data_IF_401339370460
#
_entry.id   IF_401339370460
#
_cell.length_a   1.000
_cell.length_b   1.000
_cell.length_c   1.000
_cell.angle_alpha   90.00
_cell.angle_beta   90.00
_cell.angle_gamma   90.00
#
_symmetry.space_group_name_H-M   'P 1'
#
loop_
_entity.id
_entity.type
_entity.pdbx_description
1 polymer ?
#
# COMPACT_ATOMS: atom_id res chain seq x y z
N UNK A 1 -4.09 -45.97 -33.64
CA UNK A 1 -4.14 -46.02 -31.71
C UNK A 1 -2.60 -46.46 -31.63
N UNK A 2 -2.26 -44.89 -30.86
CA UNK A 2 -0.63 -45.56 -30.35
C UNK A 2 -1.37 -45.70 -29.04
N UNK A 3 -0.12 -47.03 -28.95
CA UNK A 3 -0.46 -47.76 -27.49
C UNK A 3 0.60 -46.88 -26.72
N UNK A 4 0.08 -45.84 -25.58
CA UNK A 4 1.10 -45.79 -24.55
C UNK A 4 2.12 -46.75 -24.04
N UNK A 5 3.40 -46.94 -24.03
CA UNK A 5 4.21 -47.84 -23.14
C UNK A 5 3.82 -47.53 -22.06
N UNK A 6 3.35 -48.25 -21.04
CA UNK A 6 2.78 -47.47 -19.84
C UNK A 6 4.23 -48.60 -18.90
N UNK A 7 5.18 -48.34 -18.91
CA UNK A 7 6.42 -48.84 -18.30
C UNK A 7 6.39 -48.97 -16.41
N UNK A 8 5.81 -50.26 -16.04
CA UNK A 8 5.91 -50.00 -14.25
C UNK A 8 7.49 -50.32 -13.89
N UNK A 9 8.25 -49.47 -12.79
CA UNK A 9 9.39 -49.62 -12.16
C UNK A 9 9.25 -49.83 -10.62
N UNK A 10 9.95 -50.38 -9.96
CA UNK A 10 10.19 -50.32 -8.74
C UNK A 10 10.27 -49.14 -7.75
N UNK A 11 10.20 -48.70 -6.65
CA UNK A 11 10.27 -47.39 -6.18
C UNK A 11 11.37 -47.38 -5.94
N UNK A 12 12.04 -48.77 -5.67
CA UNK A 12 13.60 -48.46 -5.47
C UNK A 12 14.41 -47.98 -6.35
N UNK A 13 13.74 -48.13 -7.76
CA UNK A 13 14.35 -48.39 -8.89
C UNK A 13 14.19 -46.31 -8.85
N UNK A 14 13.12 -46.06 -8.87
CA UNK A 14 12.29 -44.81 -9.22
C UNK A 14 13.59 -44.08 -8.40
N UNK A 15 13.50 -44.13 -7.44
CA UNK A 15 14.54 -43.05 -5.93
C UNK A 15 16.00 -42.87 -6.18
N UNK A 16 16.50 -44.17 -7.20
CA UNK A 16 17.68 -44.06 -8.01
C UNK A 16 18.10 -43.93 -8.84
N UNK A 17 16.69 -43.75 -9.98
CA UNK A 17 16.82 -43.64 -11.48
C UNK A 17 16.62 -41.84 -11.37
N UNK A 18 15.34 -41.32 -10.52
CA UNK A 18 15.16 -39.66 -11.08
C UNK A 18 15.75 -39.42 -9.69
N UNK A 19 15.98 -37.92 -9.66
CA UNK A 19 16.28 -36.43 -8.92
C UNK A 19 15.34 -35.95 -8.73
N UNK A 20 14.49 -35.31 -9.32
CA UNK A 20 13.34 -34.92 -9.07
C UNK A 20 12.32 -35.46 -9.58
N UNK A 21 10.81 -34.67 -8.74
CA UNK A 21 9.75 -35.08 -9.14
C UNK A 21 8.69 -33.62 -8.94
N UNK A 22 8.41 -33.37 -10.26
CA UNK A 22 7.14 -32.30 -9.99
C UNK A 22 5.51 -32.90 -9.90
N UNK A 23 5.08 -32.39 -8.73
CA UNK A 23 3.73 -32.57 -9.03
C UNK A 23 2.60 -31.92 -9.18
N UNK A 24 1.47 -31.60 -9.99
CA UNK A 24 0.89 -30.28 -10.18
C UNK A 24 -0.59 -30.78 -10.03
N UNK A 25 -1.12 -30.15 -9.24
CA UNK A 25 -2.08 -30.27 -8.62
C UNK A 25 -3.51 -29.56 -9.58
N UNK A 26 -4.32 -30.78 -9.83
CA UNK A 26 -5.53 -30.33 -10.59
C UNK A 26 -6.43 -29.19 -10.09
N UNK A 27 -6.93 -28.55 -11.16
CA UNK A 27 -8.08 -27.85 -10.11
C UNK A 27 -9.59 -28.51 -9.81
N UNK A 28 -10.19 -28.33 -9.22
CA UNK A 28 -11.75 -29.25 -9.11
C UNK A 28 -12.12 -29.09 -10.55
N UNK A 29 -12.22 -28.41 -11.43
CA UNK A 29 -12.65 -28.78 -12.46
C UNK A 29 -11.92 -29.59 -13.42
N UNK A 30 -10.56 -29.78 -13.49
CA UNK A 30 -10.33 -30.82 -14.00
C UNK A 30 -9.70 -32.16 -13.93
N UNK A 31 -9.75 -32.12 -12.03
CA UNK A 31 -9.95 -33.31 -11.41
C UNK A 31 -11.51 -34.12 -11.22
N UNK A 32 -12.38 -33.33 -11.82
CA UNK A 32 -13.78 -34.06 -11.94
C UNK A 32 -13.68 -34.88 -13.36
N UNK A 33 -13.14 -33.60 -14.49
CA UNK A 33 -13.52 -34.51 -15.69
C UNK A 33 -11.88 -35.52 -15.95
N UNK A 34 -11.53 -36.20 -14.85
CA UNK A 34 -10.48 -37.06 -14.89
C UNK A 34 -11.03 -38.47 -14.37
N UNK A 35 -11.21 -39.51 -15.05
CA UNK A 35 -12.10 -40.72 -14.73
C UNK A 35 -11.28 -41.58 -13.53
N UNK A 36 -10.26 -41.26 -13.83
CA UNK A 36 -9.30 -42.15 -12.77
C UNK A 36 -9.36 -41.50 -11.06
N UNK A 37 -10.31 -40.40 -11.08
CA UNK A 37 -10.03 -39.63 -9.92
C UNK A 37 -11.37 -39.16 -9.34
N UNK A 38 -12.66 -39.83 -9.62
CA UNK A 38 -13.81 -40.08 -9.54
C UNK A 38 -14.26 -40.41 -8.36
N UNK A 39 -13.53 -41.55 -7.55
CA UNK A 39 -13.84 -42.32 -6.50
C UNK A 39 -12.31 -41.53 -5.10
N UNK A 40 -11.79 -40.33 -5.44
CA UNK A 40 -11.10 -39.86 -4.75
C UNK A 40 -11.78 -38.61 -4.12
N UNK A 41 -11.30 -37.88 -2.80
CA UNK A 41 -11.60 -36.50 -2.55
C UNK A 41 -10.98 -35.45 -3.00
N UNK A 42 -11.76 -34.78 -4.04
CA UNK A 42 -11.04 -33.20 -4.19
C UNK A 42 -10.60 -32.39 -4.01
N UNK A 43 -9.87 -31.97 -3.80
CA UNK A 43 -9.06 -30.68 -3.09
C UNK A 43 -9.67 -29.97 -3.43
N UNK A 44 -10.00 -28.96 -2.41
CA UNK A 44 -10.43 -27.63 -1.74
C UNK A 44 -9.09 -26.62 -2.22
N UNK A 45 -8.83 -25.76 -4.07
CA UNK A 45 -8.12 -24.80 -3.62
C UNK A 45 -8.62 -23.20 -3.94
N UNK A 46 -7.70 -22.37 -2.48
CA UNK A 46 -8.45 -21.15 -2.68
C UNK A 46 -7.23 -20.34 -3.23
N UNK A 47 -7.25 -19.08 -4.67
CA UNK A 47 -6.34 -18.42 -5.05
C UNK A 47 -5.94 -17.49 -4.66
N UNK A 48 -4.97 -16.55 -3.79
CA UNK A 48 -4.36 -15.25 -4.45
C UNK A 48 -3.94 -14.53 -5.35
N UNK A 49 -4.22 -13.95 -6.37
CA UNK A 49 -3.00 -13.15 -7.46
C UNK A 49 -2.75 -11.91 -6.71
N UNK A 50 -1.89 -11.40 -6.76
CA UNK A 50 -1.07 -10.05 -6.32
C UNK A 50 0.21 -9.62 -6.63
N UNK A 51 0.70 -8.39 -6.54
CA UNK A 51 1.77 -8.27 -6.61
C UNK A 51 3.13 -7.99 -5.72
N UNK A 52 4.16 -7.86 -5.46
CA UNK A 52 5.43 -6.96 -4.53
C UNK A 52 5.25 -6.09 -5.41
N UNK A 53 5.30 -5.04 -5.21
CA UNK A 53 5.15 -3.49 -6.01
C UNK A 53 5.86 -2.71 -4.98
N UNK A 54 7.16 -2.01 -5.17
CA UNK A 54 8.22 -1.01 -4.53
C UNK A 54 7.33 -0.06 -4.16
N UNK A 55 8.01 0.24 -3.13
CA UNK A 55 7.20 1.10 -1.91
C UNK A 55 5.41 0.95 -1.56
N UNK A 56 5.12 -0.29 -1.71
CA UNK A 56 4.03 -0.46 -1.18
C UNK A 56 3.72 -1.91 -0.32
N UNK A 57 3.98 -2.68 -1.70
CA UNK A 57 4.01 -4.17 -1.18
C UNK A 57 5.38 -5.38 -1.07
N UNK A 58 6.34 -4.78 -1.34
CA UNK A 58 7.80 -5.20 -1.60
C UNK A 58 8.67 -5.37 -0.38
N UNK A 59 8.07 -5.87 0.65
CA UNK A 59 8.61 -5.69 2.14
C UNK A 59 10.48 -6.41 2.26
N UNK A 60 10.03 -7.48 1.72
CA UNK A 60 11.30 -8.75 2.06
C UNK A 60 10.54 -9.45 2.81
N UNK A 61 11.79 -10.60 2.92
CA UNK A 61 11.60 -11.51 3.87
C UNK A 61 11.45 -10.99 5.46
N UNK A 62 11.36 -11.90 6.59
CA UNK A 62 11.28 -11.92 8.05
C UNK A 62 12.90 -10.93 8.49
N UNK A 63 13.80 -11.15 7.61
CA UNK A 63 15.35 -10.60 8.17
C UNK A 63 15.16 -9.15 7.68
N UNK A 64 13.93 -8.69 7.17
CA UNK A 64 13.97 -6.75 7.07
C UNK A 64 12.69 -6.25 7.63
N UNK A 65 12.90 -6.33 9.47
CA UNK A 65 11.49 -5.92 10.24
C UNK A 65 11.14 -4.58 10.08
N UNK A 66 11.96 -3.73 9.00
CA UNK A 66 11.39 -2.46 8.62
C UNK A 66 10.40 -2.16 7.56
N UNK A 67 10.11 -3.25 6.65
CA UNK A 67 9.52 -3.69 5.79
C UNK A 67 8.76 -4.92 5.74
N UNK A 68 9.01 -5.74 6.71
CA UNK A 68 8.15 -6.77 6.41
C UNK A 68 7.04 -6.83 6.77
N UNK A 69 6.24 -6.69 7.24
CA UNK A 69 4.55 -6.42 7.51
C UNK A 69 3.90 -5.24 6.65
N UNK A 70 4.48 -4.55 5.47
CA UNK A 70 4.06 -4.45 4.43
C UNK A 70 4.23 -5.53 3.00
N UNK A 71 4.38 -6.57 3.64
CA UNK A 71 3.78 -7.69 2.57
C UNK A 71 2.60 -7.95 2.59
N UNK A 72 1.87 -8.42 1.55
CA UNK A 72 0.83 -8.61 1.23
C UNK A 72 0.05 -9.50 2.11
N UNK A 73 -1.08 -9.40 3.28
CA UNK A 73 -1.02 -10.15 4.44
C UNK A 73 -2.72 -11.10 3.88
N UNK A 74 -2.77 -12.41 3.60
CA UNK A 74 -3.50 -13.56 3.67
C UNK A 74 -4.34 -14.21 4.79
N UNK A 75 -5.08 -13.86 4.96
CA UNK A 75 -5.79 -14.19 6.49
C UNK A 75 -6.23 -15.71 6.09
N UNK A 76 -6.23 -16.97 5.95
CA UNK A 76 -6.09 -18.06 5.76
C UNK A 76 -7.32 -18.76 7.07
N UNK A 77 -8.46 -19.24 6.73
CA UNK A 77 -9.29 -19.73 8.09
C UNK A 77 -9.36 -21.01 7.65
N UNK A 78 -9.51 -22.16 8.46
CA UNK A 78 -9.75 -23.75 8.82
C UNK A 78 -10.36 -23.54 9.41
N UNK A 79 -11.49 -24.62 8.74
CA UNK A 79 -12.92 -25.03 9.71
C UNK A 79 -12.61 -26.66 10.92
N UNK A 80 -11.70 -27.25 10.57
CA UNK A 80 -11.16 -28.50 11.30
C UNK A 80 -9.61 -28.79 11.08
N UNK A 81 -8.95 -29.27 11.62
CA UNK A 81 -7.39 -29.84 11.76
C UNK A 81 -7.45 -30.54 10.41
N UNK A 82 -6.39 -30.36 9.53
CA UNK A 82 -5.94 -30.68 8.27
C UNK A 82 -4.97 -30.29 7.46
N UNK A 83 -4.28 -31.04 6.92
CA UNK A 83 -3.35 -31.16 5.94
C UNK A 83 -3.51 -30.25 4.90
N UNK A 84 -2.61 -29.22 4.95
CA UNK A 84 -2.40 -27.86 3.74
C UNK A 84 -1.42 -27.57 2.88
N UNK A 85 -1.52 -27.77 1.99
CA UNK A 85 -0.28 -27.49 0.72
C UNK A 85 -0.68 -25.78 0.22
N UNK A 86 0.54 -25.13 0.72
CA UNK A 86 0.51 -23.61 0.48
C UNK A 86 1.51 -23.83 -0.75
N UNK A 87 1.35 -22.88 -1.86
CA UNK A 87 2.02 -22.83 -3.06
C UNK A 87 2.09 -21.58 -3.61
N UNK A 88 3.04 -20.43 -3.30
CA UNK A 88 4.02 -19.58 -4.02
C UNK A 88 4.00 -19.68 -5.34
N UNK A 89 3.77 -19.15 -6.53
CA UNK A 89 4.01 -18.98 -8.25
C UNK A 89 4.61 -17.67 -8.36
N UNK A 90 5.90 -17.65 -8.52
CA UNK A 90 5.96 -16.05 -9.33
C UNK A 90 5.55 -15.92 -10.46
N UNK A 91 5.32 -15.19 -11.25
CA UNK A 91 5.19 -15.08 -12.91
C UNK A 91 6.52 -14.04 -13.97
N UNK A 92 7.57 -13.76 -12.48
CA UNK A 92 8.90 -13.51 -13.66
C UNK A 92 9.17 -15.23 -14.16
N UNK A 93 9.33 -14.48 -15.82
CA UNK A 93 10.31 -15.65 -16.04
C UNK A 93 11.71 -15.54 -16.77
N UNK A 94 11.68 -14.28 -16.60
CA UNK A 94 13.47 -14.12 -17.49
C UNK A 94 14.44 -13.98 -16.02
N UNK A 95 13.72 -13.51 -14.70
CA UNK A 95 14.50 -13.48 -13.93
C UNK A 95 14.12 -13.50 -12.54
N UNK A 96 13.94 -14.70 -12.21
CA UNK A 96 13.13 -14.89 -11.08
C UNK A 96 13.62 -15.12 -9.52
N UNK A 97 12.91 -14.22 -8.79
CA UNK A 97 13.49 -13.71 -7.63
C UNK A 97 13.81 -14.93 -6.58
N UNK A 98 14.63 -14.48 -5.15
CA UNK A 98 14.34 -15.33 -4.34
C UNK A 98 12.90 -15.37 -3.59
N UNK A 99 12.35 -16.52 -3.40
CA UNK A 99 10.74 -16.19 -3.11
C UNK A 99 10.25 -17.28 -1.62
N UNK A 100 9.32 -17.23 -1.14
CA UNK A 100 9.31 -17.81 -0.02
C UNK A 100 8.02 -17.13 0.72
N UNK A 101 7.42 -17.55 2.01
CA UNK A 101 6.83 -17.34 2.64
C UNK A 101 6.64 -18.08 4.04
N UNK A 102 5.92 -16.62 5.01
CA UNK A 102 5.84 -17.21 6.71
C UNK A 102 4.29 -17.18 6.68
N UNK A 103 3.80 -18.63 7.84
CA UNK A 103 2.46 -18.22 8.23
C UNK A 103 2.97 -18.16 9.50
N UNK A 104 1.76 -17.26 10.11
CA UNK A 104 1.37 -17.12 11.75
C UNK A 104 0.28 -17.34 12.03
N UNK A 105 0.08 -17.70 13.10
CA UNK A 105 -1.50 -18.21 14.37
C UNK A 105 -2.07 -16.64 14.25
N UNK A 106 -3.69 -16.61 13.98
CA UNK A 106 -4.03 -15.24 13.95
C UNK A 106 -5.36 -15.75 14.56
N UNK A 107 -5.90 -14.86 14.98
CA UNK A 107 -7.77 -14.81 14.82
C UNK A 107 -8.65 -14.89 14.22
N UNK A 108 -9.79 -16.23 13.95
CA UNK A 108 -10.35 -16.38 12.67
C UNK A 108 -11.03 -15.00 12.63
N UNK A 109 -11.61 -14.15 13.28
CA UNK A 109 -12.39 -12.83 13.30
C UNK A 109 -11.45 -11.83 13.07
N UNK A 110 -10.19 -11.58 12.72
CA UNK A 110 -9.54 -10.71 12.51
C UNK A 110 -9.52 -10.05 11.41
N UNK A 111 -10.06 -8.72 10.68
CA UNK A 111 -9.96 -8.45 9.63
C UNK A 111 -9.23 -6.98 9.28
N UNK A 112 -8.48 -6.77 10.07
CA UNK A 112 -7.27 -5.57 9.92
C UNK A 112 -5.58 -5.94 9.52
N UNK A 113 -5.10 -5.43 8.91
CA UNK A 113 -3.55 -5.49 8.86
C UNK A 113 -2.86 -5.61 9.82
N UNK A 114 -1.92 -6.85 9.90
CA UNK A 114 -0.92 -6.91 11.28
C UNK A 114 -0.06 -5.96 10.97
N UNK A 115 0.65 -5.06 11.99
CA UNK A 115 1.74 -4.10 11.88
C UNK A 115 2.66 -4.81 12.30
N UNK A 116 4.04 -3.99 12.02
CA UNK A 116 5.64 -4.32 12.57
C UNK A 116 5.40 -4.79 14.07
N UNK A 117 5.03 -4.44 14.68
CA UNK A 117 5.20 -5.06 16.52
C UNK A 117 4.70 -6.20 16.97
N UNK A 118 3.31 -6.88 15.94
CA UNK A 118 3.43 -8.38 16.07
C UNK A 118 4.14 -8.95 15.46
N UNK A 119 5.15 -8.73 14.54
CA UNK A 119 5.70 -9.86 13.91
C UNK A 119 7.10 -9.44 14.24
N UNK A 120 7.63 -8.83 15.40
CA UNK A 120 8.71 -8.02 16.36
C UNK A 120 8.41 -9.77 17.55
N UNK A 121 7.28 -9.66 18.08
CA UNK A 121 6.83 -10.17 19.11
C UNK A 121 6.72 -11.65 18.94
N UNK A 122 5.93 -12.10 17.60
CA UNK A 122 5.18 -13.48 17.53
C UNK A 122 6.42 -14.13 16.97
N UNK A 123 6.37 -15.72 16.81
CA UNK A 123 7.43 -16.29 16.41
C UNK A 123 6.25 -17.04 15.16
N UNK A 124 7.23 -17.59 13.45
CA UNK A 124 5.79 -18.00 13.00
C UNK A 124 5.69 -19.21 13.27
N UNK A 125 5.09 -19.56 11.99
CA UNK A 125 4.67 -21.12 12.78
C UNK A 125 4.98 -22.06 11.56
N UNK A 126 4.98 -21.66 10.63
CA UNK A 126 5.28 -22.11 9.04
C UNK A 126 6.25 -21.12 8.19
N UNK A 127 7.45 -21.34 8.19
CA UNK A 127 8.31 -21.14 7.19
C UNK A 127 8.64 -21.71 5.46
N UNK A 128 8.59 -21.15 4.81
CA UNK A 128 8.80 -22.01 3.42
C UNK A 128 10.27 -22.16 3.62
N UNK A 129 11.19 -22.87 2.66
CA UNK A 129 12.30 -22.48 1.79
C UNK A 129 12.29 -21.49 0.98
N UNK A 130 13.14 -20.48 0.85
CA UNK A 130 13.34 -19.82 0.21
C UNK A 130 14.17 -20.05 -1.22
N UNK A 131 13.84 -20.21 -2.55
CA UNK A 131 14.36 -20.36 -3.46
C UNK A 131 13.98 -19.17 -4.96
N UNK A 132 15.08 -19.47 -5.82
CA UNK A 132 14.69 -18.74 -6.93
C UNK A 132 13.92 -19.63 -7.61
N UNK A 133 13.34 -20.37 -7.54
CA UNK A 133 12.43 -21.08 -8.17
C UNK A 133 10.99 -20.70 -8.72
N UNK A 134 10.62 -20.97 -9.93
CA UNK A 134 9.19 -20.66 -10.12
C UNK A 134 8.36 -20.46 -9.19
N UNK A 135 8.04 -21.69 -8.20
CA UNK A 135 7.19 -22.39 -7.28
C UNK A 135 8.05 -22.46 -6.52
N UNK A 136 7.37 -22.41 -4.82
CA UNK A 136 7.73 -22.99 -3.51
C UNK A 136 6.27 -23.28 -2.65
N UNK A 137 6.36 -24.51 -2.59
CA UNK A 137 5.08 -25.28 -2.26
C UNK A 137 5.75 -25.68 -1.05
N UNK A 138 4.92 -25.60 0.06
CA UNK A 138 4.98 -26.63 1.36
C UNK A 138 3.92 -27.09 1.47
N UNK A 139 4.15 -28.49 2.02
CA UNK A 139 3.02 -29.34 3.03
C UNK A 139 3.11 -29.37 4.36
N UNK A 140 1.78 -29.27 5.21
CA UNK A 140 2.38 -28.10 6.31
C UNK A 140 0.66 -28.63 7.59
N UNK A 141 0.81 -30.05 8.62
CA UNK A 141 -0.28 -29.88 9.41
C UNK A 141 -0.46 -28.71 10.14
N UNK A 142 -2.10 -28.16 9.62
CA UNK A 142 -2.68 -27.00 10.67
C UNK A 142 -3.61 -27.48 12.01
N UNK A 143 -3.84 -26.61 13.02
CA UNK A 143 -4.96 -26.97 13.57
C UNK A 143 -6.36 -26.08 13.30
N UNK A 144 -7.44 -26.45 13.52
CA UNK A 144 -8.84 -25.83 13.52
C UNK A 144 -8.30 -24.19 14.00
N UNK A 145 -8.30 -23.15 12.91
CA UNK A 145 -7.89 -21.57 13.07
C UNK A 145 -7.78 -20.43 12.00
N UNK A 146 -7.31 -19.61 12.47
CA UNK A 146 -7.21 -18.38 11.45
C UNK A 146 -5.92 -18.80 11.15
N UNK A 147 -5.11 -18.03 10.32
CA UNK A 147 -3.72 -18.43 10.16
C UNK A 147 -3.22 -16.90 9.02
N UNK A 148 -2.26 -16.57 9.42
CA UNK A 148 -1.98 -14.97 8.61
C UNK A 148 -0.45 -15.61 7.51
N UNK A 149 -0.72 -15.92 6.21
CA UNK A 149 -0.01 -16.28 5.59
C UNK A 149 1.00 -14.76 4.64
N UNK A 150 1.49 -14.50 4.23
CA UNK A 150 2.95 -13.80 4.12
C UNK A 150 3.54 -14.28 3.01
N UNK A 151 3.43 -14.08 1.54
CA UNK A 151 4.00 -14.11 0.46
C UNK A 151 5.20 -13.16 0.33
N UNK A 152 6.28 -13.30 0.27
CA UNK A 152 7.14 -12.49 0.39
C UNK A 152 8.25 -12.86 -0.66
N UNK A 153 9.18 -11.85 -1.31
CA UNK A 153 10.36 -11.99 -1.66
C UNK A 153 11.66 -12.18 -0.85
N UNK A 154 12.27 -12.38 -0.67
CA UNK A 154 13.81 -12.36 0.07
C UNK A 154 14.37 -11.36 0.32
N UNK A 155 14.51 -10.12 -0.39
CA UNK A 155 15.12 -9.11 -0.27
C UNK A 155 14.33 -7.66 -0.62
N UNK A 156 14.00 -7.08 -0.08
CA UNK A 156 13.17 -5.93 0.42
C UNK A 156 12.64 -4.97 -1.68
N UNK A 157 11.58 -4.05 -2.28
CA UNK A 157 12.10 -3.46 -2.90
C UNK A 157 12.30 -4.30 -4.26
N UNK A 158 12.13 -5.68 -4.46
CA UNK A 158 12.15 -6.56 -5.62
C UNK A 158 10.67 -6.35 -6.30
N UNK A 159 10.46 -6.47 -7.11
CA UNK A 159 8.91 -6.19 -7.75
C UNK A 159 8.73 -7.27 -9.09
N UNK A 160 7.64 -8.20 -8.36
CA UNK A 160 7.08 -9.24 -9.18
C UNK A 160 5.82 -9.75 -9.09
N UNK A 161 4.70 -10.17 -10.34
CA UNK A 161 3.27 -10.50 -9.97
C UNK A 161 3.53 -12.10 -9.72
N UNK A 162 2.78 -12.24 -8.55
CA UNK A 162 2.21 -13.58 -7.90
C UNK A 162 0.87 -13.96 -7.68
N UNK A 163 1.21 -15.53 -7.60
CA UNK A 163 -0.20 -16.64 -7.47
C UNK A 163 0.29 -17.17 -6.12
N UNK A 164 -0.74 -16.70 -5.01
CA UNK A 164 -0.64 -18.09 -3.74
C UNK A 164 -1.64 -18.95 -3.91
N UNK A 165 -1.22 -19.96 -4.00
CA UNK A 165 -2.78 -21.16 -4.07
C UNK A 165 -2.65 -21.93 -2.55
N UNK A 166 -3.85 -22.28 -1.94
CA UNK A 166 -3.42 -23.16 -0.81
C UNK A 166 -4.52 -24.09 -0.94
N UNK A 167 -4.07 -25.69 -1.21
CA UNK A 167 -4.78 -26.85 -0.97
C UNK A 167 -5.54 -27.28 0.11
N UNK A 168 -6.26 -27.60 0.30
CA UNK A 168 -7.02 -28.91 1.12
C UNK A 168 -7.51 -29.80 0.72
N UNK A 169 -8.25 -30.86 2.00
CA UNK A 169 -9.17 -31.99 1.08
C UNK A 169 -10.55 -31.34 2.02
N UNK A 170 -10.82 -30.37 2.98
CA UNK A 170 -11.14 -29.42 3.32
C UNK A 170 -11.96 -28.31 3.27
N UNK A 171 -13.14 -27.75 3.27
CA UNK A 171 -13.62 -26.69 3.58
C UNK A 171 -12.80 -25.19 3.75
N UNK A 172 -11.80 -24.42 3.32
CA UNK A 172 -10.83 -23.30 3.62
C UNK A 172 -11.37 -22.36 2.97
N UNK A 173 -11.23 -20.87 3.92
CA UNK A 173 -11.31 -19.26 3.22
C UNK A 173 -9.91 -18.61 3.03
N UNK A 174 -9.63 -18.03 2.09
CA UNK A 174 -8.56 -17.21 2.20
C UNK A 174 -9.13 -15.84 2.02
N UNK A 175 -8.77 -14.85 2.71
CA UNK A 175 -8.69 -13.42 2.39
C UNK A 175 -7.71 -12.91 2.24
N UNK A 176 -7.99 -11.75 2.15
CA UNK A 176 -6.13 -10.47 1.49
C UNK A 176 -7.18 -9.46 2.83
N UNK A 177 -6.37 -9.19 4.13
CA UNK A 177 -6.39 -8.23 4.45
C UNK A 177 -5.58 -6.37 4.42
N UNK A 178 -6.79 -5.82 3.92
CA UNK A 178 -6.02 -4.97 3.67
C UNK A 178 -6.70 -3.40 4.58
N UNK A 179 -6.38 -2.29 4.40
CA UNK A 179 -6.72 -1.11 5.56
C UNK A 179 -8.04 -0.19 4.38
N UNK A 180 -8.68 -0.33 5.51
CA UNK A 180 -10.15 0.85 4.62
C UNK A 180 -9.77 1.93 4.76
N UNK A 181 -9.91 2.88 3.50
CA UNK A 181 -9.35 4.15 3.50
C UNK A 181 -10.28 4.85 4.67
N UNK A 182 -9.50 5.66 5.12
CA UNK A 182 -10.29 6.73 6.38
C UNK A 182 -9.04 8.01 6.83
N UNK A 183 -10.06 9.26 7.15
CA UNK A 183 -8.74 10.70 7.85
C UNK A 183 -9.42 10.35 8.95
N UNK A 184 -8.01 9.80 9.71
CA UNK A 184 -7.84 9.92 11.27
C UNK A 184 -7.96 10.89 11.80
N UNK A 185 -7.16 12.08 11.21
CA UNK A 185 -7.14 13.90 11.78
C UNK A 185 -7.28 14.40 10.46
N UNK A 186 -7.15 15.43 10.74
CA UNK A 186 -7.12 16.65 9.78
C UNK A 186 -5.66 16.97 9.44
N UNK A 187 -5.47 16.52 7.90
CA UNK A 187 -4.00 17.01 7.68
C UNK A 187 -3.58 18.95 7.53
N UNK A 188 -4.71 19.39 7.42
CA UNK A 188 -4.88 20.74 7.24
C UNK A 188 -4.58 21.48 8.87
N UNK A 189 -3.40 22.13 8.92
CA UNK A 189 -3.53 22.58 10.48
C UNK A 189 -4.44 24.16 10.54
N UNK A 190 -5.02 24.45 10.98
CA UNK A 190 -5.61 26.16 11.19
C UNK A 190 -4.58 26.80 12.02
N UNK A 191 -4.23 28.12 11.52
CA UNK A 191 -3.26 28.55 12.17
C UNK A 191 -4.07 29.15 13.97
N UNK A 192 -3.68 29.12 14.74
CA UNK A 192 -4.30 29.33 16.42
C UNK A 192 -4.38 30.94 16.33
N UNK A 193 -5.54 31.54 16.56
CA UNK A 193 -5.59 32.78 16.96
C UNK A 193 -4.95 33.70 17.70
N UNK A 194 -4.47 32.89 18.90
CA UNK A 194 -3.42 33.38 19.87
C UNK A 194 -1.91 32.95 19.40
N UNK A 195 -1.71 32.65 18.12
CA UNK A 195 -0.18 32.98 17.71
C UNK A 195 0.41 34.89 17.43
N UNK A 196 1.17 34.79 18.56
CA UNK A 196 1.13 36.22 18.42
C UNK A 196 1.68 36.51 17.07
N UNK A 197 0.78 38.00 16.27
CA UNK A 197 0.99 38.35 15.06
C UNK A 197 3.02 38.34 14.77
N UNK A 198 3.69 38.81 15.21
CA UNK A 198 5.19 38.48 15.25
C UNK A 198 6.23 37.44 14.33
N UNK A 199 5.25 36.24 14.39
CA UNK A 199 5.77 34.89 13.68
C UNK A 199 5.54 35.26 12.28
N UNK A 200 4.48 35.76 11.99
CA UNK A 200 3.48 35.68 10.48
C UNK A 200 3.72 37.59 10.02
N UNK A 201 3.70 38.24 10.73
CA UNK A 201 3.98 39.70 10.36
C UNK A 201 5.28 40.16 9.20
N UNK A 202 6.19 39.08 8.88
CA UNK A 202 7.38 39.15 8.12
C UNK A 202 6.70 39.08 6.65
N UNK A 203 5.80 37.69 6.96
CA UNK A 203 4.97 37.16 5.78
C UNK A 203 3.79 38.27 5.26
N UNK A 204 3.28 38.91 6.12
CA UNK A 204 2.03 39.96 5.50
C UNK A 204 2.14 40.59 5.10
N UNK A 205 3.45 41.21 5.06
CA UNK A 205 4.30 42.23 4.12
C UNK A 205 4.46 42.30 2.83
N UNK A 206 5.07 40.68 2.52
CA UNK A 206 5.14 40.30 1.65
C UNK A 206 3.82 40.10 0.69
N UNK A 207 2.89 39.60 1.16
CA UNK A 207 1.62 38.86 0.67
C UNK A 207 0.85 40.08 0.45
N UNK A 208 0.63 41.22 1.11
CA UNK A 208 0.01 42.29 0.99
C UNK A 208 1.02 43.42 -0.55
N UNK A 209 2.00 42.93 -0.97
CA UNK A 209 2.94 43.21 -1.90
C UNK A 209 2.05 42.66 -3.24
N UNK A 210 1.86 41.25 -3.25
CA UNK A 210 1.64 40.74 -4.06
C UNK A 210 0.31 40.72 -4.34
N UNK A 211 -0.80 41.01 -3.37
CA UNK A 211 -2.16 40.81 -2.97
C UNK A 211 -3.14 41.68 -3.84
N UNK A 212 -4.37 41.21 -4.48
CA UNK A 212 -4.85 42.35 -5.55
C UNK A 212 -5.76 43.12 -4.03
N UNK A 213 -6.37 44.01 -5.42
CA UNK A 213 -7.39 44.92 -4.67
C UNK A 213 -8.45 44.62 -3.61
N UNK A 214 -8.52 43.05 -3.67
CA UNK A 214 -9.33 42.20 -2.63
C UNK A 214 -8.45 41.24 -1.16
N UNK A 215 -7.40 42.03 -1.42
CA UNK A 215 -6.06 41.83 -0.43
C UNK A 215 -6.35 39.95 -0.80
N UNK A 216 -6.31 39.65 -1.50
CA UNK A 216 -6.44 38.02 -2.18
C UNK A 216 -4.78 37.76 -3.08
N UNK A 217 -4.52 36.41 -3.25
CA UNK A 217 -3.46 35.51 -3.73
C UNK A 217 -4.16 34.21 -4.16
N UNK A 218 -3.79 34.62 -6.11
CA UNK A 218 -3.78 32.94 -6.82
C UNK A 218 -2.87 32.56 -7.02
N UNK A 219 -2.58 31.65 -7.75
CA UNK A 219 -1.64 30.00 -7.82
C UNK A 219 -0.24 30.99 -8.36
N UNK A 220 -0.27 32.06 -8.98
CA UNK A 220 0.72 32.78 -10.06
C UNK A 220 1.57 33.55 -8.59
N UNK A 221 0.94 34.11 -8.13
CA UNK A 221 1.13 34.97 -6.82
C UNK A 221 1.69 34.30 -5.67
N UNK A 222 0.94 33.53 -5.44
CA UNK A 222 1.31 32.57 -4.46
C UNK A 222 2.86 31.50 -4.73
N UNK A 223 3.09 31.16 -5.71
CA UNK A 223 4.26 30.68 -6.37
C UNK A 223 5.43 31.77 -6.08
N UNK A 224 5.23 33.09 -6.03
CA UNK A 224 5.97 33.84 -6.02
C UNK A 224 6.44 34.14 -4.38
N UNK A 225 5.44 34.49 -3.65
CA UNK A 225 5.21 34.67 -2.23
C UNK A 225 5.70 33.27 -1.50
N UNK A 226 5.68 31.77 -2.03
CA UNK A 226 6.54 30.69 -1.50
C UNK A 226 8.15 30.85 -1.91
N UNK A 227 8.33 31.26 -2.98
CA UNK A 227 9.80 31.83 -3.86
C UNK A 227 10.34 32.49 -2.56
N UNK A 228 9.55 33.45 -1.96
CA UNK A 228 10.35 34.64 -0.96
C UNK A 228 9.97 34.12 0.11
N UNK A 229 9.25 33.75 0.75
CA UNK A 229 9.15 33.32 2.17
C UNK A 229 9.27 31.62 2.77
N UNK A 230 9.92 31.08 1.90
CA UNK A 230 10.12 29.93 2.35
C UNK A 230 11.72 29.56 2.29
N UNK A 231 12.41 29.31 3.86
CA UNK A 231 13.16 29.35 4.53
C UNK A 231 14.51 28.57 4.11
N UNK A 232 14.26 27.49 3.04
CA UNK A 232 15.49 27.14 2.52
C UNK A 232 14.93 25.68 1.58
N UNK A 233 15.99 25.58 0.47
CA UNK A 233 15.71 24.84 -0.60
C UNK A 233 15.50 23.41 -0.65
N UNK A 234 14.91 22.99 0.41
CA UNK A 234 14.58 21.88 0.69
C UNK A 234 13.18 21.73 0.79
N UNK A 235 12.31 22.64 1.38
CA UNK A 235 11.14 23.32 1.09
C UNK A 235 10.16 24.02 0.01
N UNK A 236 12.16 24.89 -0.47
CA UNK A 236 11.12 25.33 -1.86
C UNK A 236 10.70 24.56 -3.12
N UNK A 237 11.18 23.28 -2.83
CA UNK A 237 10.13 21.91 -3.83
C UNK A 237 8.84 22.20 -3.53
N UNK A 238 8.26 22.77 -2.60
CA UNK A 238 6.83 23.31 -2.98
C UNK A 238 6.60 24.57 -3.67
N UNK A 239 7.05 25.52 -4.02
CA UNK A 239 7.41 26.69 -4.84
C UNK A 239 7.03 26.46 -6.02
N UNK A 240 6.30 25.57 -6.43
CA UNK A 240 5.96 24.76 -7.97
C UNK A 240 4.79 25.11 -8.41
N UNK A 241 4.31 25.50 -9.90
CA UNK A 241 3.08 26.22 -10.04
C UNK A 241 1.86 24.99 -9.60
N UNK A 242 2.35 23.11 -9.59
CA UNK A 242 1.29 22.63 -9.45
C UNK A 242 0.80 22.50 -8.15
N UNK A 243 1.79 22.28 -6.96
CA UNK A 243 1.38 22.62 -5.39
C UNK A 243 0.99 24.19 -5.53
N UNK A 244 1.03 25.13 -5.85
CA UNK A 244 0.41 26.49 -5.38
C UNK A 244 -0.85 25.97 -6.09
N UNK A 245 -1.61 25.76 -7.31
CA UNK A 245 -2.87 25.20 -7.87
C UNK A 245 -3.45 24.32 -6.75
N UNK A 246 -2.53 23.16 -6.29
CA UNK A 246 -3.49 22.38 -5.38
C UNK A 246 -3.72 22.95 -3.93
N UNK A 247 -3.34 23.91 -3.64
CA UNK A 247 -2.75 24.77 -2.13
C UNK A 247 -4.05 25.63 -2.57
N UNK A 248 -4.03 26.04 -3.46
CA UNK A 248 -5.62 26.91 -3.58
C UNK A 248 -6.66 26.28 -3.67
N UNK A 249 -6.86 25.33 -4.63
CA UNK A 249 -8.22 24.20 -4.55
C UNK A 249 -8.43 23.64 -3.23
N UNK A 250 -7.67 23.55 -1.99
CA UNK A 250 -7.56 22.79 -0.98
C UNK A 250 -7.74 24.09 0.10
N UNK A 251 -7.41 24.77 0.06
CA UNK A 251 -7.33 26.35 1.08
C UNK A 251 -8.57 26.98 0.70
N UNK A 252 -9.15 27.08 -0.68
CA UNK A 252 -10.15 28.36 -1.21
C UNK A 252 -11.52 27.62 -1.05
N UNK A 253 -12.01 28.12 0.50
CA UNK A 253 -13.46 27.39 1.13
C UNK A 253 -14.51 28.65 0.40
N UNK A 254 -13.81 29.60 -0.33
CA UNK A 254 -14.77 30.33 -1.28
C UNK A 254 -15.25 30.09 -2.78
N UNK A 255 -14.95 29.34 -3.35
CA UNK A 255 -14.13 29.07 -4.53
C UNK A 255 -14.19 30.44 -5.58
N UNK A 256 -13.14 31.14 -5.49
CA UNK A 256 -13.15 32.33 -5.80
C UNK A 256 -11.91 31.93 -6.54
N UNK A 257 -11.13 30.84 -6.54
CA UNK A 257 -9.68 30.45 -7.10
C UNK A 257 -8.26 31.35 -6.59
N UNK A 258 -8.71 32.17 -5.25
CA UNK A 258 -7.55 33.01 -4.43
C UNK A 258 -7.59 32.51 -2.98
N UNK A 259 -6.81 33.00 -2.46
CA UNK A 259 -6.48 33.16 -1.29
C UNK A 259 -6.38 34.22 -0.23
N UNK A 260 -6.58 34.00 1.03
CA UNK A 260 -7.12 35.07 1.85
C UNK A 260 -5.61 35.42 2.57
N UNK A 261 -5.36 35.82 3.90
CA UNK A 261 -4.23 35.98 4.10
C UNK A 261 -4.27 34.90 5.97
N UNK A 262 -5.48 34.79 6.20
CA UNK A 262 -5.84 33.42 6.83
C UNK A 262 -5.99 32.33 6.22
N UNK A 263 -6.27 32.01 5.06
CA UNK A 263 -5.69 30.89 4.37
C UNK A 263 -4.46 30.43 4.64
N UNK A 264 -3.32 31.29 4.06
CA UNK A 264 -1.82 31.40 3.91
C UNK A 264 -1.15 31.38 4.94
N UNK A 265 -2.09 31.79 6.39
CA UNK A 265 -1.55 31.45 7.52
C UNK A 265 -1.66 29.63 8.00
N UNK A 266 -2.94 29.54 7.80
CA UNK A 266 -2.90 27.67 7.86
C UNK A 266 -2.46 26.93 6.69
N UNK A 267 -1.96 27.50 5.10
CA UNK A 267 -1.16 26.91 4.85
C UNK A 267 0.48 26.88 5.22
N UNK A 268 1.17 27.81 5.88
CA UNK A 268 2.21 28.10 6.99
C UNK A 268 2.60 26.76 7.78
N UNK A 269 1.46 26.93 9.09
CA UNK A 269 0.98 26.08 9.99
C UNK A 269 1.31 24.79 9.51
N UNK A 270 0.22 24.12 8.51
CA UNK A 270 0.22 22.50 7.91
C UNK A 270 1.65 22.25 7.14
N UNK A 271 2.32 23.77 6.44
CA UNK A 271 3.77 23.04 5.72
C UNK A 271 4.48 22.33 6.66
N UNK A 272 4.98 23.48 8.26
CA UNK A 272 5.68 23.17 9.39
C UNK A 272 5.54 22.14 9.88
N UNK A 273 3.97 21.32 10.07
CA UNK A 273 3.77 20.12 10.66
C UNK A 273 4.16 18.63 9.27
N UNK A 274 3.76 19.35 8.47
CA UNK A 274 4.06 18.19 7.51
C UNK A 274 5.91 17.95 7.09
N UNK A 275 6.32 19.43 7.43
CA UNK A 275 7.89 19.03 7.58
C UNK A 275 8.72 18.62 8.58
N UNK A 276 7.93 18.30 9.67
CA UNK A 276 8.05 18.04 10.80
C UNK A 276 8.19 16.18 10.70
N UNK A 277 7.41 15.62 10.06
CA UNK A 277 6.60 14.76 9.92
C UNK A 277 7.59 13.73 8.59
N UNK A 278 8.09 14.91 7.94
CA UNK A 278 8.54 14.07 6.43
C UNK A 278 10.04 13.81 7.11
N UNK A 279 10.16 14.44 8.04
CA UNK A 279 11.66 14.71 8.93
C UNK A 279 11.78 13.18 9.43
N UNK A 280 10.53 12.81 10.28
CA UNK A 280 10.75 11.80 11.16
C UNK A 280 11.15 10.55 10.84
N UNK A 281 10.50 10.61 8.83
CA UNK A 281 10.42 9.58 8.20
C UNK A 281 11.65 9.80 7.26
N UNK A 282 12.21 10.35 6.95
CA UNK A 282 14.04 10.84 6.40
C UNK A 282 15.01 10.84 7.11
N UNK A 283 15.28 9.93 8.13
CA UNK A 283 16.33 9.92 9.29
C UNK A 283 18.18 9.14 8.38
N UNK A 284 17.50 8.73 7.78
CA UNK A 284 18.89 8.28 6.50
C UNK A 284 19.73 9.70 6.10
N UNK A 285 19.02 10.30 5.61
CA UNK A 285 19.00 11.61 4.33
C UNK A 285 17.88 12.40 4.39
N UNK A 286 18.55 13.78 5.02
CA UNK A 286 17.11 14.82 4.93
C UNK A 286 16.63 15.12 3.74
N UNK A 287 15.45 15.13 3.86
CA UNK A 287 15.05 15.83 2.83
C UNK A 287 14.58 14.24 1.13
N UNK A 288 15.43 13.43 1.25
CA UNK A 288 14.66 12.40 0.68
C UNK A 288 14.01 11.05 1.42
N UNK A 289 12.70 11.13 0.98
CA UNK A 289 11.53 9.87 1.51
C UNK A 289 11.72 8.81 0.63
N UNK A 290 12.11 7.57 1.35
CA UNK A 290 11.65 6.27 0.66
C UNK A 290 10.54 6.13 0.46
N UNK A 291 10.08 5.17 -0.84
CA UNK A 291 8.64 4.76 -1.36
C UNK A 291 7.86 3.72 0.41
N UNK A 292 9.13 3.29 0.41
CA UNK A 292 8.96 2.17 1.90
C UNK A 292 7.65 2.95 3.14
N UNK A 293 8.11 4.01 3.02
CA UNK A 293 8.02 4.72 4.37
C UNK A 293 6.69 5.85 3.99
N UNK A 294 6.68 5.80 2.88
CA UNK A 294 5.22 6.68 2.31
C UNK A 294 4.03 6.38 3.30
N UNK A 295 3.82 4.98 3.52
CA UNK A 295 2.06 4.72 4.32
C UNK A 295 2.32 5.39 5.69
N UNK A 296 3.91 5.14 6.30
CA UNK A 296 3.88 5.49 7.28
C UNK A 296 3.74 7.33 7.29
N UNK A 297 4.19 7.55 6.76
CA UNK A 297 4.37 9.11 6.33
C UNK A 297 3.43 9.87 6.49
N UNK A 298 2.07 8.98 5.63
CA UNK A 298 0.88 9.53 5.58
C UNK A 298 0.06 8.92 6.41
N UNK A 299 0.20 8.57 7.26
CA UNK A 299 -0.64 7.61 8.23
C UNK A 299 -0.25 8.25 9.86
N UNK A 300 1.35 9.20 9.36
CA UNK A 300 1.43 9.93 10.81
C UNK A 300 0.75 11.67 10.45
N UNK A 301 0.80 11.43 9.14
CA UNK A 301 -0.42 13.24 8.82
C UNK A 301 -1.69 12.99 9.36
N UNK A 302 -2.28 12.02 8.84
CA UNK A 302 -3.44 11.54 9.02
C UNK A 302 -4.72 10.49 8.47
N UNK A 303 -3.68 9.96 7.46
CA UNK A 303 -4.45 9.26 6.13
C UNK A 303 -4.15 7.81 6.24
N UNK A 304 -4.80 7.41 6.71
CA UNK A 304 -5.09 5.51 6.19
C UNK A 304 -5.36 5.22 5.30
N UNK A 305 -4.76 4.37 4.00
CA UNK A 305 -4.95 4.29 3.31
C UNK A 305 -5.11 2.73 2.82
N UNK A 306 -5.43 2.47 1.55
CA UNK A 306 -5.57 0.74 1.25
C UNK A 306 -4.37 0.96 0.07
N UNK A 307 -3.98 -0.63 -0.02
CA UNK A 307 -2.85 -0.80 -1.16
C UNK A 307 -3.11 -0.66 -2.30
N UNK A 308 -4.48 -0.74 -2.83
CA UNK A 308 -4.46 -0.07 -4.32
C UNK A 308 -4.25 1.69 -4.31
N UNK A 309 -5.09 2.37 -3.41
CA UNK A 309 -4.85 3.84 -3.22
C UNK A 309 -3.14 4.11 -2.85
N UNK A 310 -2.43 3.65 -2.35
CA UNK A 310 -1.05 3.66 -2.15
C UNK A 310 0.01 3.22 -3.11
N UNK A 311 -0.93 2.45 -4.25
CA UNK A 311 0.07 2.06 -5.26
C UNK A 311 -0.27 3.38 -6.59
N UNK A 312 -1.58 3.76 -6.32
CA UNK A 312 -1.33 4.96 -7.44
C UNK A 312 -0.76 6.02 -6.66
N UNK A 313 -0.80 6.67 -5.68
CA UNK A 313 0.24 7.70 -5.33
C UNK A 313 1.83 7.28 -5.30
N UNK A 314 2.07 6.36 -5.53
CA UNK A 314 3.49 5.67 -5.66
C UNK A 314 3.63 5.71 -6.99
N UNK A 315 2.73 5.37 -7.75
CA UNK A 315 3.22 5.87 -9.51
C UNK A 315 2.82 7.16 -10.03
N UNK A 316 2.39 8.31 -9.26
CA UNK A 316 1.94 9.32 -9.23
C UNK A 316 3.46 10.13 -8.77
N UNK A 317 4.27 10.07 -7.76
CA UNK A 317 4.86 10.81 -7.00
C UNK A 317 6.43 9.99 -6.89
N UNK A 318 6.63 8.83 -6.86
CA UNK A 318 7.91 8.59 -6.91
C UNK A 318 8.61 8.52 -7.91
N UNK A 319 9.59 9.29 -7.81
CA UNK A 319 10.72 9.27 -8.58
C UNK A 319 11.38 7.56 -9.43
N UNK A 320 12.25 7.84 -10.26
CA UNK A 320 13.32 6.72 -11.15
C UNK A 320 13.77 5.93 -9.80
N UNK A 321 14.53 6.78 -9.25
CA UNK A 321 15.26 6.48 -7.50
C UNK A 321 14.20 5.99 -6.86
N UNK A 322 13.65 5.37 -6.34
CA UNK A 322 12.60 5.11 -5.78
C UNK A 322 12.28 5.90 -4.81
N UNK A 323 12.77 7.15 -4.75
CA UNK A 323 12.33 7.94 -3.53
C UNK A 323 11.22 9.26 -3.85
N UNK A 324 10.69 9.97 -2.91
CA UNK A 324 10.06 11.04 -2.68
C UNK A 324 10.49 12.57 -2.35
N UNK A 325 10.16 14.04 -2.66
CA UNK A 325 10.98 15.10 -2.23
C UNK A 325 9.69 15.06 -1.21
N UNK A 326 10.22 16.56 -0.48
CA UNK A 326 9.12 17.14 0.03
C UNK A 326 7.74 17.64 -0.62
N UNK A 327 8.06 18.17 -1.93
CA UNK A 327 6.95 18.99 -2.64
C UNK A 327 6.27 17.68 -3.17
N UNK A 328 6.35 16.45 -3.55
CA UNK A 328 5.88 14.78 -3.95
C UNK A 328 4.95 14.99 -2.74
N UNK A 329 5.33 14.75 -1.78
CA UNK A 329 4.87 14.72 -0.17
C UNK A 329 3.22 15.76 -0.04
N UNK A 330 3.56 16.66 -0.22
CA UNK A 330 2.85 17.80 -0.45
C UNK A 330 1.93 17.84 -1.06
N UNK A 331 1.93 17.46 -2.71
CA UNK A 331 1.38 17.33 -3.03
C UNK A 331 -0.04 15.93 -3.13
N UNK A 332 0.55 14.71 -2.65
CA UNK A 332 0.06 13.88 -2.13
C UNK A 332 -0.96 14.04 -0.98
N UNK A 333 -0.70 14.56 0.28
CA UNK A 333 -1.20 14.83 0.99
C UNK A 333 -2.54 16.47 0.67
N UNK A 334 -2.17 17.24 -0.16
CA UNK A 334 -3.15 18.19 -0.60
C UNK A 334 -4.55 17.62 -1.86
N UNK A 335 -4.13 16.72 -2.42
CA UNK A 335 -5.08 15.46 -3.46
C UNK A 335 -5.66 15.06 -2.22
N UNK A 336 -5.19 14.05 -1.27
CA UNK A 336 -5.85 13.30 -0.53
C UNK A 336 -6.81 14.35 0.62
N UNK A 337 -6.25 15.52 0.94
CA UNK A 337 -7.16 15.98 1.71
C UNK A 337 -8.49 16.63 0.94
N UNK A 338 -8.44 16.86 -0.55
CA UNK A 338 -9.03 17.75 -1.14
C UNK A 338 -10.29 16.26 -1.29
N UNK A 339 -9.78 14.71 -2.00
CA UNK A 339 -10.79 13.72 -1.71
C UNK A 339 -11.67 13.85 -1.17
N UNK A 340 -10.71 13.72 0.56
CA UNK A 340 -11.35 12.77 1.25
C UNK A 340 -12.42 13.95 1.98
N UNK A 341 -12.36 15.51 1.91
CA UNK A 341 -13.39 16.70 2.13
C UNK A 341 -14.53 16.09 1.25
N UNK A 342 -14.13 15.86 -0.25
CA UNK A 342 -15.30 15.99 -1.46
C UNK A 342 -16.54 14.91 -0.86
N UNK A 343 -15.67 13.64 -1.01
CA UNK A 343 -16.26 12.21 -0.54
C UNK A 343 -17.04 12.51 0.74
N UNK A 344 -16.28 13.17 1.52
CA UNK A 344 -17.10 13.13 3.19
C UNK A 344 -18.26 14.38 3.21
N UNK A 345 -18.20 15.60 2.42
CA UNK A 345 -19.30 16.32 2.05
C UNK A 345 -20.41 15.57 1.67
N UNK A 346 -20.54 14.67 0.53
CA UNK A 346 -21.04 13.87 0.05
C UNK A 346 -21.85 12.58 0.78
N UNK A 347 -20.97 12.15 1.84
CA UNK A 347 -21.32 11.26 2.98
C UNK A 347 -21.83 11.47 3.93
N UNK A 348 -22.66 12.25 4.51
CA UNK A 348 -22.94 13.22 5.66
C UNK A 348 -23.58 11.50 6.78
N UNK A 349 -23.77 10.38 6.11
CA UNK A 349 -24.24 9.25 7.05
C UNK A 349 -23.30 8.68 7.04
N UNK A 350 -22.40 8.52 6.63
CA UNK A 350 -20.54 7.48 6.66
C UNK A 350 -21.55 6.45 6.27
N UNK A 351 -22.42 6.18 5.07
CA UNK A 351 -22.35 5.00 4.56
C UNK A 351 -21.27 4.00 3.60
N UNK A 352 -20.00 5.06 3.51
CA UNK A 352 -18.92 4.29 2.23
C UNK A 352 -19.03 4.64 0.98
N UNK A 353 -20.40 4.82 0.57
CA UNK A 353 -20.98 5.22 -0.70
C UNK A 353 -21.65 6.19 -1.36
N UNK A 354 -21.22 6.59 -2.07
CA UNK A 354 -22.01 7.77 -2.89
C UNK A 354 -21.85 8.02 -4.14
N UNK A 355 -23.65 8.32 -4.45
CA UNK A 355 -24.44 8.19 -5.86
C UNK A 355 -23.95 9.64 -6.38
N UNK A 356 -23.90 9.81 -7.81
CA UNK A 356 -23.46 10.95 -8.52
C UNK A 356 -23.57 10.68 -10.02
N UNK A 357 -24.08 11.61 -10.35
CA UNK A 357 -24.33 12.11 -11.61
C UNK A 357 -22.78 12.08 -12.32
N UNK A 358 -22.59 11.97 -13.82
CA UNK A 358 -21.63 12.03 -14.98
C UNK A 358 -20.68 13.25 -14.44
N UNK A 359 -22.27 14.45 -14.61
CA UNK A 359 -21.15 16.24 -14.05
C UNK A 359 -20.89 16.68 -12.88
N UNK A 360 -21.64 15.78 -12.29
CA UNK A 360 -20.93 15.59 -10.49
C UNK A 360 -19.02 14.99 -10.24
N UNK A 361 -19.61 13.64 -11.25
CA UNK A 361 -18.33 13.05 -11.24
C UNK A 361 -17.54 14.09 -11.86
N UNK A 362 -17.24 14.62 -12.67
CA UNK A 362 -16.37 15.21 -13.48
C UNK A 362 -16.07 16.36 -12.85
N UNK A 363 -16.95 17.00 -12.08
CA UNK A 363 -17.09 18.08 -11.12
C UNK A 363 -15.49 17.61 -10.18
N UNK A 364 -16.00 16.72 -9.55
CA UNK A 364 -15.36 16.36 -7.98
C UNK A 364 -13.98 15.67 -8.88
N UNK A 365 -13.83 15.23 -10.00
CA UNK A 365 -12.53 14.45 -10.53
C UNK A 365 -11.48 15.71 -10.63
N UNK A 366 -11.94 17.00 -11.26
CA UNK A 366 -11.34 18.01 -11.76
C UNK A 366 -10.75 18.83 -10.79
N UNK A 367 -11.31 18.93 -9.85
CA UNK A 367 -10.92 19.23 -8.29
C UNK A 367 -10.01 18.76 -7.48
N UNK A 368 -10.13 17.30 -7.69
CA UNK A 368 -8.89 16.54 -7.03
C UNK A 368 -7.85 16.58 -7.66
#
# INVERSE_FOLDING_TARGET
MGDTVCCRISYSDFVKTFTHLEVVHLDSDTSRDEPSLHHKSTWQMRLYQGAWQRGVSAGGCRNNPDTFHINPQLHLILSEMEEVIVSLNQHSIMEPKVIGFTAYSLPKNNSETIGKQFFKKNKSLVNSQYTNSRQVSHRCQLEQGGYLILPTTFEPGQESSFTLRVYSSKPLKLKLLDMQPSLIKSAIIKAPATLDGKSFSQYEAVFLQLADEHRTVNAFELQELLDACLPNDYIKSCACMEVCRQVVLTLDNSGSGRLKFSDFKDLMCSLKYWQTSFKNHTKEKTGILKAERLRDALLEVGFQLSTDVLSILILRYMRKDGTLRFGDFVSAILHLSVAFNLFESKDPLQNGSIKQSLAEWLKSSLTC
#
